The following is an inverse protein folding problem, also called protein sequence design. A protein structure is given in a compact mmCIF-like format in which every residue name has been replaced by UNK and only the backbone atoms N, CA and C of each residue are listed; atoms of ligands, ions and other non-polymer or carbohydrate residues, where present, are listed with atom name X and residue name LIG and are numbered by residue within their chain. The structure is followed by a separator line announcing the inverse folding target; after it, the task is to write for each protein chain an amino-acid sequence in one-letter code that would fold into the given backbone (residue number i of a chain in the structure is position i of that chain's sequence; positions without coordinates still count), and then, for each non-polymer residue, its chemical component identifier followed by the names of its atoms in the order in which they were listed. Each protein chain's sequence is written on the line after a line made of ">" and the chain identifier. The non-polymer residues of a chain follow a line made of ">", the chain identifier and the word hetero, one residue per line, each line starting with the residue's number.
data_IF_110392959339
#
_entry.id   IF_110392959339
#
_cell.length_a   1.000
_cell.length_b   1.000
_cell.length_c   1.000
_cell.angle_alpha   90.00
_cell.angle_beta   90.00
_cell.angle_gamma   90.00
#
_symmetry.space_group_name_H-M   'P 1'
#
loop_
_entity.id
_entity.type
_entity.pdbx_description
1 polymer ?
#
# COMPACT_ATOMS: atom_id res chain seq x y z
N UNK A 1 -22.33 8.50 -5.42
CA UNK A 1 -23.33 7.46 -5.84
C UNK A 1 -21.84 6.95 -4.81
N UNK A 2 -22.57 6.01 -3.85
CA UNK A 2 -22.24 5.49 -2.55
C UNK A 2 -22.53 3.68 -3.28
N UNK A 3 -21.57 3.32 -3.49
CA UNK A 3 -21.72 1.80 -3.83
C UNK A 3 -21.79 0.84 -2.67
N UNK A 4 -23.21 -0.22 -2.95
CA UNK A 4 -23.67 -0.71 -1.78
C UNK A 4 -22.27 -1.84 -1.00
N UNK A 5 -22.66 -1.50 -0.09
CA UNK A 5 -21.67 -2.31 1.31
C UNK A 5 -21.25 -3.75 0.52
N UNK A 6 -19.92 -3.92 0.11
CA UNK A 6 -19.48 -5.05 -0.10
C UNK A 6 -19.04 -5.26 1.44
N UNK A 7 -19.47 -7.02 1.79
CA UNK A 7 -18.92 -7.23 3.36
C UNK A 7 -17.37 -7.36 3.05
N UNK A 8 -16.94 -7.41 1.96
CA UNK A 8 -15.33 -7.58 1.68
C UNK A 8 -14.89 -6.24 0.50
N UNK A 9 -13.66 -5.85 0.83
CA UNK A 9 -13.17 -5.29 0.28
C UNK A 9 -12.08 -6.19 -1.36
N UNK A 10 -12.42 -4.77 -2.46
CA UNK A 10 -12.10 -5.75 -3.65
C UNK A 10 -10.68 -6.06 -3.32
N UNK A 11 -9.92 -5.74 -2.82
CA UNK A 11 -8.45 -5.65 -2.39
C UNK A 11 -7.89 -6.24 -0.76
N UNK A 12 -7.05 -6.97 -0.84
CA UNK A 12 -6.71 -7.22 0.65
C UNK A 12 -5.21 -6.80 0.92
N UNK A 13 -5.10 -6.27 1.75
CA UNK A 13 -4.04 -4.86 1.90
C UNK A 13 -3.31 -5.52 3.42
N UNK A 14 -2.26 -5.83 3.68
CA UNK A 14 -1.56 -6.06 4.97
C UNK A 14 -0.60 -4.89 5.05
N UNK A 15 -0.94 -3.92 6.00
CA UNK A 15 -0.03 -3.09 6.44
C UNK A 15 0.69 -3.82 7.66
N UNK A 16 2.28 -3.59 7.23
CA UNK A 16 2.67 -4.15 8.91
C UNK A 16 4.14 -2.67 9.41
N UNK A 17 3.72 -2.64 10.56
CA UNK A 17 4.78 -1.49 10.87
C UNK A 17 5.54 -1.73 11.97
N UNK A 18 6.45 -1.76 11.78
CA UNK A 18 7.63 -2.11 12.96
C UNK A 18 7.08 -3.45 13.22
N UNK A 19 7.36 -4.41 12.29
CA UNK A 19 7.03 -5.83 12.10
C UNK A 19 5.82 -6.19 12.94
N UNK A 20 4.88 -5.38 13.44
CA UNK A 20 3.54 -5.69 13.23
C UNK A 20 2.13 -5.10 12.60
N UNK A 21 1.38 -6.48 12.10
CA UNK A 21 0.34 -6.31 11.65
C UNK A 21 -0.87 -4.89 12.18
N UNK A 22 -1.10 -4.24 10.83
CA UNK A 22 -2.12 -3.00 11.42
C UNK A 22 -3.65 -3.31 10.92
N UNK A 23 -4.60 -3.19 11.92
CA UNK A 23 -5.79 -3.54 10.96
C UNK A 23 -6.46 -2.18 10.81
N UNK A 24 -6.70 -2.67 9.28
CA UNK A 24 -7.21 -1.60 7.98
C UNK A 24 -8.45 -1.51 7.92
N UNK A 25 -9.25 -0.27 8.07
CA UNK A 25 -10.91 -0.47 7.43
C UNK A 25 -10.52 -0.61 6.28
N UNK A 26 -12.06 -0.89 5.18
CA UNK A 26 -12.36 -1.33 3.99
C UNK A 26 -11.92 -0.56 3.29
N UNK A 27 -11.98 0.86 3.65
CA UNK A 27 -11.52 2.18 2.50
C UNK A 27 -10.32 2.32 1.96
N UNK A 28 -9.60 1.61 3.44
CA UNK A 28 -8.02 2.02 3.16
C UNK A 28 -7.76 0.76 2.12
N UNK A 29 -8.26 -0.42 2.33
CA UNK A 29 -7.81 -1.73 1.33
C UNK A 29 -8.48 -1.25 -0.39
N UNK A 30 -9.21 -0.20 -0.24
CA UNK A 30 -9.79 0.08 -1.96
C UNK A 30 -8.71 1.15 -2.37
N UNK A 31 -8.45 2.18 -1.32
CA UNK A 31 -7.84 2.95 -1.57
C UNK A 31 -6.12 2.73 -2.16
N UNK A 32 -5.85 2.32 -1.22
CA UNK A 32 -4.20 1.92 -1.24
C UNK A 32 -4.06 0.40 -2.24
N UNK A 33 -5.02 -0.42 -1.96
CA UNK A 33 -4.80 -1.42 -3.04
C UNK A 33 -5.54 -1.16 -4.37
N UNK A 34 -6.05 0.02 -4.90
CA UNK A 34 -6.48 0.48 -6.15
C UNK A 34 -5.31 1.34 -6.92
N UNK A 35 -4.54 2.12 -6.03
CA UNK A 35 -3.61 2.80 -6.50
C UNK A 35 -2.55 2.04 -6.61
N UNK A 36 -1.67 0.73 -5.74
CA UNK A 36 -0.79 0.15 -6.07
C UNK A 36 -0.77 -0.75 -6.95
N UNK A 37 -1.66 -1.34 -7.21
CA UNK A 37 -2.17 -2.38 -8.76
C UNK A 37 -2.25 -1.38 -9.63
N UNK A 38 -2.71 0.11 -9.52
CA UNK A 38 -2.96 0.75 -10.90
C UNK A 38 -1.07 1.39 -11.19
N UNK A 39 -0.58 1.95 -10.51
CA UNK A 39 0.72 1.78 -10.47
C UNK A 39 1.42 0.12 -11.35
N UNK A 40 1.36 -0.59 -10.56
CA UNK A 40 2.09 -2.24 -10.69
C UNK A 40 2.07 -2.26 -12.86
N UNK A 41 0.43 -2.36 -12.88
CA UNK A 41 -0.30 -2.12 -14.51
C UNK A 41 0.64 -1.46 -14.73
N UNK A 42 0.54 0.04 -14.67
CA UNK A 42 1.37 1.02 -15.58
C UNK A 42 2.75 0.60 -15.76
N UNK A 43 3.36 -0.29 -14.72
CA UNK A 43 4.78 -0.69 -15.04
C UNK A 43 4.63 -1.93 -15.29
N UNK A 44 4.11 -2.44 -15.57
CA UNK A 44 3.96 -4.09 -16.31
C UNK A 44 3.48 -4.06 -17.69
N UNK A 45 2.96 -3.10 -18.68
CA UNK A 45 2.12 -2.93 -19.51
C UNK A 45 0.80 -3.27 -19.25
N UNK A 46 0.08 -3.03 -18.72
CA UNK A 46 -1.02 -3.07 -17.74
C UNK A 46 -1.46 -4.37 -17.84
N UNK A 47 -0.89 -5.30 -17.48
CA UNK A 47 -0.52 -6.75 -17.00
C UNK A 47 -1.01 -6.49 -15.22
N UNK A 48 -1.98 -7.18 -15.14
CA UNK A 48 -2.12 -7.31 -13.48
C UNK A 48 -0.95 -8.71 -12.79
N UNK A 49 -0.38 -7.72 -11.84
CA UNK A 49 0.34 -8.84 -10.60
C UNK A 49 -0.59 -9.67 -9.46
N UNK A 50 -0.34 -10.86 -9.41
CA UNK A 50 -1.11 -11.74 -8.53
C UNK A 50 -0.85 -11.43 -6.84
N UNK A 51 0.16 -11.05 -6.35
CA UNK A 51 0.70 -9.90 -5.47
C UNK A 51 1.73 -9.26 -5.40
N UNK A 52 1.53 -8.00 -4.56
CA UNK A 52 2.83 -7.11 -4.66
C UNK A 52 2.92 -6.87 -3.54
N UNK A 53 4.34 -7.00 -3.05
CA UNK A 53 5.05 -6.66 -1.86
C UNK A 53 5.68 -4.77 -1.99
N UNK A 54 5.19 -4.02 -1.22
CA UNK A 54 5.91 -2.26 -1.26
C UNK A 54 6.70 -2.15 0.43
N UNK A 55 7.24 -1.93 0.25
CA UNK A 55 8.59 -1.26 1.22
C UNK A 55 8.68 0.02 1.27
N UNK A 56 8.08 0.82 2.57
CA UNK A 56 8.15 2.39 2.32
C UNK A 56 9.18 2.42 3.20
N UNK A 57 10.34 3.47 2.94
CA UNK A 57 11.08 3.82 4.09
C UNK A 57 11.31 5.17 4.20
N UNK A 58 11.15 5.93 5.06
CA UNK A 58 11.03 7.75 4.83
C UNK A 58 12.59 8.01 3.94
N UNK A 59 12.66 8.78 3.62
CA UNK A 59 13.86 9.01 3.01
C UNK A 59 15.10 9.42 3.25
N UNK A 60 14.64 10.22 4.76
CA UNK A 60 15.53 10.76 5.39
C UNK A 60 15.29 11.01 7.06
N UNK A 61 15.71 10.17 7.65
CA UNK A 61 16.33 10.85 8.80
C UNK A 61 17.80 11.07 8.74
N UNK A 62 17.45 12.49 9.15
CA UNK A 62 18.54 13.40 8.89
C UNK A 62 20.07 12.45 9.76
N UNK A 63 21.22 12.38 8.79
CA UNK A 63 22.58 11.71 9.49
C UNK A 63 22.63 12.95 9.98
N UNK A 64 23.36 12.62 11.62
CA UNK A 64 23.30 13.35 12.80
C UNK A 64 24.07 14.65 11.99
N UNK A 65 23.98 15.85 11.82
CA UNK A 65 24.87 17.00 11.34
C UNK A 65 25.75 16.75 11.99
N UNK A 66 27.21 16.41 11.69
CA UNK A 66 28.62 17.55 12.48
C UNK A 66 29.03 16.25 13.23
N UNK A 67 30.23 16.07 13.03
CA UNK A 67 31.78 15.34 13.76
C UNK A 67 32.60 15.59 12.83
N UNK A 68 33.07 17.15 12.67
CA UNK A 68 34.53 17.06 12.01
C UNK A 68 35.37 16.58 12.43
#
# INVERSE_FOLDING_TARGET
>A
MSRPDRPWPRYHVVLTVDGEERPLRNFIHEAFGGAVLGLVRALKDCEDAEEVELHIRPADVKAPDGGA
#
